data_IF_657620902733
#
_entry.id   IF_657620902733
#
_cell.length_a   1.000
_cell.length_b   1.000
_cell.length_c   1.000
_cell.angle_alpha   90.00
_cell.angle_beta   90.00
_cell.angle_gamma   90.00
#
_symmetry.space_group_name_H-M   'P 1'
#
loop_
_entity.id
_entity.type
_entity.pdbx_description
1 polymer ?
#
# COMPACT_ATOMS: atom_id res chain seq x y z
N UNK A 1 -13.57 -20.07 -18.60
CA UNK A 1 -12.28 -20.61 -17.87
C UNK A 1 -12.72 -21.73 -17.21
N UNK A 2 -13.06 -23.22 -17.50
CA UNK A 2 -13.51 -24.16 -16.99
C UNK A 2 -12.27 -24.52 -15.80
N UNK A 3 -12.81 -23.89 -14.42
CA UNK A 3 -12.29 -23.94 -12.98
C UNK A 3 -12.31 -25.64 -12.59
N UNK A 4 -11.12 -26.57 -12.77
CA UNK A 4 -10.69 -27.12 -12.21
C UNK A 4 -11.04 -27.68 -10.49
N UNK A 5 -11.80 -28.41 -10.11
CA UNK A 5 -11.93 -28.63 -8.92
C UNK A 5 -10.45 -28.17 -8.31
N UNK A 6 -10.62 -27.29 -7.09
CA UNK A 6 -9.22 -27.54 -6.23
C UNK A 6 -8.88 -28.87 -5.51
N UNK A 7 -7.29 -28.76 -5.49
CA UNK A 7 -6.87 -29.97 -4.96
C UNK A 7 -7.25 -30.03 -4.14
N UNK A 8 -7.20 -31.13 -2.87
CA UNK A 8 -7.58 -31.25 -1.49
C UNK A 8 -6.40 -30.64 -0.76
N UNK A 9 -5.35 -30.31 -1.45
CA UNK A 9 -3.99 -30.52 -0.29
C UNK A 9 -3.40 -28.86 -1.49
N UNK A 10 -2.33 -27.70 -0.79
CA UNK A 10 -1.20 -27.34 -1.51
C UNK A 10 -0.70 -26.86 -0.33
N UNK A 11 0.68 -26.65 -1.27
CA UNK A 11 1.66 -26.05 -0.11
C UNK A 11 1.46 -24.85 0.41
N UNK A 12 0.79 -23.95 -0.41
CA UNK A 12 0.70 -22.06 -0.12
C UNK A 12 -0.66 -22.04 -0.58
N UNK A 13 -1.40 -21.67 0.42
CA UNK A 13 -2.77 -20.86 -0.13
C UNK A 13 -2.49 -19.35 0.08
N UNK A 14 -2.82 -18.76 -0.38
CA UNK A 14 -2.98 -16.60 -0.33
C UNK A 14 -4.48 -16.65 -0.53
N UNK A 15 -5.02 -16.14 0.88
CA UNK A 15 -6.50 -15.21 1.27
C UNK A 15 -5.83 -13.68 0.88
N UNK A 16 -6.55 -13.35 -0.82
CA UNK A 16 -6.91 -12.28 -1.23
C UNK A 16 -5.79 -12.12 -2.29
N UNK A 17 -6.30 -11.60 -3.44
CA UNK A 17 -5.40 -11.40 -4.56
C UNK A 17 -5.38 -10.45 -5.37
N UNK A 18 -5.38 -9.23 -4.14
CA UNK A 18 -4.96 -7.60 -4.22
C UNK A 18 -3.62 -7.60 -4.39
N UNK A 19 -3.36 -6.02 -4.39
CA UNK A 19 -2.37 -5.64 -5.09
C UNK A 19 -0.94 -6.35 -3.99
N UNK A 20 -0.70 -6.77 -2.73
CA UNK A 20 -0.09 -7.58 -2.07
C UNK A 20 -0.18 -8.79 -2.06
N UNK A 21 -0.98 -9.84 -1.97
CA UNK A 21 -1.14 -11.05 -2.50
C UNK A 21 -0.71 -11.08 -3.74
N UNK A 22 -1.20 -10.69 -4.69
CA UNK A 22 -0.75 -10.86 -6.28
C UNK A 22 0.83 -10.62 -6.47
N UNK A 23 1.23 -9.44 -5.75
CA UNK A 23 2.94 -9.36 -5.61
C UNK A 23 3.93 -10.12 -4.96
N UNK A 24 3.40 -10.84 -3.76
CA UNK A 24 3.55 -11.65 -3.05
C UNK A 24 3.82 -13.31 -4.29
N UNK A 25 2.57 -13.82 -4.76
CA UNK A 25 2.49 -14.59 -5.95
C UNK A 25 3.48 -14.51 -6.65
N UNK A 26 3.51 -13.39 -7.48
CA UNK A 26 4.29 -12.98 -8.99
C UNK A 26 5.88 -13.17 -7.94
N UNK A 27 6.30 -12.67 -7.04
CA UNK A 27 7.31 -12.52 -6.30
C UNK A 27 7.80 -14.01 -6.19
N UNK A 28 6.94 -14.93 -5.52
CA UNK A 28 7.44 -16.28 -5.27
C UNK A 28 7.87 -17.34 -6.33
N UNK A 29 6.56 -17.12 -7.30
CA UNK A 29 6.72 -17.42 -8.47
C UNK A 29 8.25 -17.56 -8.86
N UNK A 30 8.98 -16.33 -9.47
CA UNK A 30 9.88 -16.26 -10.15
C UNK A 30 11.34 -16.34 -9.00
N UNK A 31 10.97 -16.21 -7.32
CA UNK A 31 11.99 -16.91 -6.76
C UNK A 31 12.27 -18.63 -7.11
N UNK A 32 11.44 -19.18 -7.10
CA UNK A 32 10.70 -20.46 -7.19
C UNK A 32 11.57 -20.98 -8.59
N UNK A 33 11.95 -20.21 -9.56
CA UNK A 33 12.10 -21.19 -10.61
C UNK A 33 11.31 -22.07 -11.05
N UNK A 34 12.19 -23.49 -10.84
CA UNK A 34 11.41 -24.47 -11.71
C UNK A 34 11.05 -25.68 -10.11
N UNK A 35 11.64 -25.29 -9.29
CA UNK A 35 11.12 -25.70 -7.94
C UNK A 35 9.33 -25.94 -7.80
N UNK A 36 9.20 -26.72 -7.53
CA UNK A 36 7.31 -27.44 -7.52
C UNK A 36 7.14 -26.63 -6.10
N UNK A 37 5.99 -26.40 -6.10
CA UNK A 37 4.99 -25.42 -5.34
C UNK A 37 3.50 -25.75 -5.63
N UNK A 38 2.75 -26.11 -5.10
CA UNK A 38 1.23 -25.82 -5.24
C UNK A 38 0.50 -24.55 -4.26
N UNK A 39 0.33 -23.46 -5.33
CA UNK A 39 0.19 -22.39 -4.93
C UNK A 39 -1.54 -22.08 -5.64
N UNK A 40 -2.22 -21.69 -4.37
CA UNK A 40 -4.18 -21.03 -4.33
C UNK A 40 -3.97 -19.88 -4.03
N UNK A 41 -4.39 -19.25 -5.32
CA UNK A 41 -5.45 -17.90 -4.59
C UNK A 41 -6.54 -17.73 -4.73
N UNK A 42 -7.07 -16.95 -3.43
CA UNK A 42 -8.40 -16.84 -3.29
C UNK A 42 -8.62 -15.77 -2.94
N UNK A 43 -9.74 -15.30 -4.45
CA UNK A 43 -10.06 -13.96 -4.26
C UNK A 43 -11.38 -13.50 -4.27
N UNK A 44 -12.04 -12.92 -3.48
CA UNK A 44 -13.78 -12.88 -3.35
C UNK A 44 -14.13 -11.88 -4.42
N UNK A 45 -13.48 -10.95 -5.36
CA UNK A 45 -14.27 -9.98 -6.19
C UNK A 45 -13.43 -10.41 -7.20
N UNK A 46 -14.21 -10.37 -8.40
CA UNK A 46 -13.78 -10.44 -9.39
C UNK A 46 -13.02 -9.27 -10.14
N UNK A 47 -11.95 -9.41 -11.10
CA UNK A 47 -11.63 -8.21 -11.85
C UNK A 47 -12.37 -7.33 -13.02
N UNK A 48 -13.63 -7.86 -13.00
CA UNK A 48 -14.69 -7.51 -14.50
C UNK A 48 -15.72 -6.89 -13.38
N UNK A 49 -15.95 -6.88 -12.32
CA UNK A 49 -16.63 -5.71 -10.89
C UNK A 49 -16.66 -4.41 -10.98
N UNK A 50 -17.83 -4.05 -10.91
CA UNK A 50 -17.26 -2.51 -10.72
C UNK A 50 -16.44 -1.98 -10.14
N UNK A 51 -15.54 -1.11 -10.07
CA UNK A 51 -14.62 -0.53 -9.66
C UNK A 51 -15.18 -0.11 -7.88
N UNK A 52 -16.51 0.02 -7.62
CA UNK A 52 -16.58 0.54 -6.61
C UNK A 52 -16.55 -0.46 -5.46
N UNK A 53 -16.69 -1.83 -6.22
CA UNK A 53 -16.23 -3.24 -5.36
C UNK A 53 -14.69 -3.70 -4.72
N UNK A 54 -13.85 -3.17 -5.95
CA UNK A 54 -12.90 -3.79 -5.78
C UNK A 54 -11.91 -2.15 -4.70
N UNK A 55 -11.47 -2.29 -4.15
CA UNK A 55 -11.01 -1.05 -3.15
C UNK A 55 -9.77 -1.32 -3.58
N UNK A 56 -9.11 -2.40 -4.00
CA UNK A 56 -7.40 -2.14 -4.28
C UNK A 56 -7.32 -1.70 -5.59
N UNK A 57 -8.44 -1.89 -6.61
CA UNK A 57 -7.89 -2.20 -7.99
C UNK A 57 -8.92 -0.19 -8.62
N UNK A 58 -9.35 0.26 -7.81
CA UNK A 58 -10.45 1.81 -7.76
C UNK A 58 -9.63 2.74 -8.96
N UNK A 59 -9.71 3.80 -9.05
CA UNK A 59 -9.26 4.96 -9.69
C UNK A 59 -8.36 5.67 -8.98
N UNK A 60 -8.14 5.61 -7.53
CA UNK A 60 -7.22 5.77 -6.92
C UNK A 60 -5.73 6.00 -7.38
N UNK A 61 -4.23 6.14 -6.88
CA UNK A 61 -3.27 6.19 -7.16
C UNK A 61 -2.52 6.00 -5.71
N UNK A 62 -1.35 5.54 -6.18
CA UNK A 62 -0.35 4.89 -4.98
C UNK A 62 0.93 5.39 -5.35
N UNK A 63 1.38 5.91 -4.78
CA UNK A 63 2.99 6.23 -4.55
C UNK A 63 3.94 5.20 -4.02
N UNK A 64 4.58 4.51 -5.16
CA UNK A 64 5.57 3.42 -5.10
C UNK A 64 6.81 4.55 -5.07
N UNK A 65 7.52 3.69 -3.82
CA UNK A 65 8.95 4.09 -3.50
C UNK A 65 10.57 4.01 -4.39
N UNK A 66 11.17 4.46 -4.44
CA UNK A 66 12.24 3.85 -5.38
C UNK A 66 12.75 2.36 -4.96
N UNK A 67 12.41 1.86 -4.17
CA UNK A 67 12.52 0.41 -3.52
C UNK A 67 12.02 -0.52 -3.91
N UNK A 68 10.53 -0.14 -4.10
CA UNK A 68 9.29 -0.93 -4.46
C UNK A 68 9.23 -1.20 -5.91
N UNK A 69 9.69 0.08 -6.36
CA UNK A 69 10.09 0.09 -8.32
C UNK A 69 11.29 -1.16 -8.17
N UNK A 70 12.18 -0.72 -7.82
CA UNK A 70 13.70 -1.90 -7.86
C UNK A 70 12.50 -3.37 -7.48
N UNK A 71 12.18 -3.73 -6.57
CA UNK A 71 11.25 -4.84 -6.61
C UNK A 71 10.24 -5.16 -7.56
N UNK A 72 9.73 -4.18 -8.01
CA UNK A 72 8.67 -4.66 -9.38
C UNK A 72 9.17 -5.14 -10.41
N UNK A 73 10.48 -4.25 -10.83
CA UNK A 73 11.69 -4.65 -11.77
C UNK A 73 12.18 -5.89 -11.71
N UNK A 74 12.28 -6.50 -10.41
CA UNK A 74 13.20 -7.98 -9.77
C UNK A 74 12.17 -8.97 -10.49
N UNK A 75 10.54 -8.21 -10.21
CA UNK A 75 9.46 -9.75 -10.48
C UNK A 75 9.12 -9.87 -11.93
N UNK A 76 9.58 -9.00 -13.07
CA UNK A 76 9.50 -9.03 -14.01
C UNK A 76 8.45 -7.87 -14.27
N UNK A 77 7.64 -7.14 -13.82
CA UNK A 77 6.24 -6.37 -13.80
C UNK A 77 5.96 -4.98 -14.24
N UNK A 78 7.41 -4.74 -14.11
CA UNK A 78 8.18 -2.94 -13.91
C UNK A 78 7.81 -2.52 -15.53
N UNK A 79 8.44 -2.87 -16.75
CA UNK A 79 8.17 -3.21 -17.51
C UNK A 79 6.69 -2.87 -18.45
N UNK A 80 5.95 -3.73 -17.67
CA UNK A 80 4.37 -3.27 -18.16
C UNK A 80 3.90 -2.12 -17.47
N UNK A 81 4.38 -1.67 -17.02
CA UNK A 81 3.93 -0.29 -15.92
C UNK A 81 4.79 0.85 -16.43
N UNK A 82 5.66 1.09 -17.32
CA UNK A 82 6.29 2.37 -17.44
C UNK A 82 6.16 3.06 -18.37
N UNK A 83 4.91 2.88 -19.46
CA UNK A 83 3.95 3.97 -19.95
C UNK A 83 2.69 4.67 -19.19
N UNK A 84 2.59 3.70 -17.71
CA UNK A 84 1.52 4.21 -16.89
C UNK A 84 2.01 5.11 -15.53
N UNK A 85 3.49 5.45 -15.24
CA UNK A 85 3.78 5.42 -14.00
C UNK A 85 4.59 7.13 -14.36
N UNK A 86 3.93 7.94 -13.43
CA UNK A 86 4.72 9.34 -13.31
C UNK A 86 5.66 9.02 -12.57
N UNK A 87 7.03 9.76 -13.01
CA UNK A 87 8.09 9.50 -11.99
C UNK A 87 7.86 10.96 -11.04
N UNK A 88 8.44 11.06 -9.27
CA UNK A 88 8.83 11.89 -8.53
C UNK A 88 10.49 11.76 -8.88
N UNK A 89 10.46 13.15 -9.26
CA UNK A 89 11.62 14.17 -9.26
C UNK A 89 12.29 14.39 -8.36
N UNK A 90 11.04 15.37 -7.70
CA UNK A 90 11.22 16.38 -6.53
C UNK A 90 10.13 15.96 -5.93
N UNK A 91 10.54 16.23 -4.04
CA UNK A 91 9.21 16.21 -2.95
C UNK A 91 9.24 17.94 -2.44
N UNK A 92 7.97 18.40 -2.51
CA UNK A 92 8.44 19.61 -1.56
C UNK A 92 7.25 19.35 -0.68
N UNK A 93 8.08 19.84 0.77
CA UNK A 93 7.35 19.84 2.15
C UNK A 93 6.90 21.18 2.44
N UNK A 94 5.04 21.51 2.47
CA UNK A 94 5.56 23.14 3.19
C UNK A 94 4.34 23.30 4.25
N UNK A 95 4.40 24.11 5.23
CA UNK A 95 3.56 24.20 5.82
C UNK A 95 2.42 25.74 5.45
N UNK A 96 1.31 25.57 5.46
CA UNK A 96 0.39 26.55 5.11
C UNK A 96 0.04 27.52 5.75
N UNK A 97 0.69 28.63 5.01
CA UNK A 97 0.33 30.15 5.94
C UNK A 97 1.75 30.41 6.65
N UNK A 98 3.00 29.30 6.54
CA UNK A 98 4.45 29.68 7.33
C UNK A 98 5.34 29.56 6.30
N UNK A 99 6.35 30.43 6.38
CA UNK A 99 7.66 30.29 5.64
C UNK A 99 8.16 28.82 6.33
N UNK A 100 8.96 28.24 5.23
CA UNK A 100 9.96 27.20 5.37
C UNK A 100 9.25 26.08 4.19
N UNK A 101 9.86 25.97 3.27
CA UNK A 101 10.06 24.48 2.39
C UNK A 101 10.93 23.68 2.11
N UNK A 102 10.64 22.56 2.23
CA UNK A 102 11.74 21.46 2.55
C UNK A 102 11.86 21.29 0.76
N UNK A 103 12.99 20.88 0.19
CA UNK A 103 13.13 20.20 -1.17
C UNK A 103 13.99 19.29 -0.88
N UNK A 104 13.37 18.07 -1.60
CA UNK A 104 14.29 16.93 -1.72
C UNK A 104 13.90 15.93 -3.37
N UNK A 105 15.24 16.45 -3.77
CA UNK A 105 15.33 16.20 -5.06
C UNK A 105 16.20 14.88 -5.22
N UNK A 106 15.85 14.12 -6.75
CA UNK A 106 16.48 13.00 -6.93
C UNK A 106 18.33 13.14 -7.26
N UNK A 107 18.37 14.18 -7.70
CA UNK A 107 19.70 14.34 -8.25
C UNK A 107 20.94 14.34 -6.57
N UNK A 108 20.73 15.08 -5.52
CA UNK A 108 21.04 14.96 -4.15
C UNK A 108 21.24 13.64 -3.36
N UNK A 109 19.99 12.81 -4.35
CA UNK A 109 20.16 11.74 -3.94
C UNK A 109 20.69 10.26 -4.75
N UNK A 110 21.02 10.64 -5.64
CA UNK A 110 21.62 10.41 -6.93
C UNK A 110 21.00 8.93 -7.24
N UNK A 111 19.58 9.45 -7.34
CA UNK A 111 18.50 8.32 -8.00
C UNK A 111 18.03 8.88 -9.53
N UNK A 112 17.42 8.12 -10.26
CA UNK A 112 16.64 8.88 -11.43
C UNK A 112 14.94 9.17 -10.88
N UNK A 113 14.41 8.68 -9.82
CA UNK A 113 13.41 9.54 -9.42
C UNK A 113 13.29 8.39 -7.94
N UNK A 114 12.72 9.52 -7.27
CA UNK A 114 12.51 9.44 -5.80
C UNK A 114 11.75 8.30 -5.12
N UNK A 115 10.90 8.22 -6.56
CA UNK A 115 9.28 7.64 -6.12
C UNK A 115 8.78 7.48 -7.68
N UNK A 116 7.60 6.92 -7.42
CA UNK A 116 6.83 6.56 -8.59
C UNK A 116 4.96 6.91 -8.49
N UNK A 117 3.93 7.10 -9.29
CA UNK A 117 2.80 7.22 -9.15
C UNK A 117 2.32 5.95 -10.19
N UNK A 118 1.21 5.30 -9.49
CA UNK A 118 0.70 4.71 -10.57
C UNK A 118 -1.01 4.59 -10.15
N UNK A 119 -1.82 4.45 -11.30
CA UNK A 119 -3.21 4.36 -10.87
C UNK A 119 -3.39 2.64 -10.49
N UNK A 120 -3.98 2.76 -9.34
CA UNK A 120 -4.48 1.12 -8.86
C UNK A 120 -5.10 0.50 -10.49
N UNK A 121 -5.59 0.92 -10.53
CA UNK A 121 -6.13 0.39 -11.51
C UNK A 121 -5.17 -0.54 -12.58
N UNK A 122 -4.54 0.47 -12.98
CA UNK A 122 -2.99 -0.18 -14.18
C UNK A 122 -2.57 -1.30 -13.43
N UNK A 123 -1.96 -0.83 -12.31
CA UNK A 123 -1.05 -1.87 -11.34
C UNK A 123 -2.01 -2.82 -11.06
N UNK A 124 -3.46 -2.93 -10.90
CA UNK A 124 -3.79 -4.44 -10.71
C UNK A 124 -4.35 -5.05 -11.91
N UNK A 125 -4.01 -4.38 -13.11
CA UNK A 125 -4.98 -5.16 -14.22
C UNK A 125 -3.06 -6.01 -14.46
N UNK A 126 -2.26 -5.26 -14.62
CA UNK A 126 -0.78 -5.53 -14.68
C UNK A 126 -0.38 -7.04 -13.67
N UNK A 127 -0.93 -6.40 -12.45
CA UNK A 127 -0.90 -8.17 -11.58
C UNK A 127 -1.74 -9.54 -11.91
N UNK A 128 -2.63 -8.70 -12.27
CA UNK A 128 -3.87 -9.55 -12.66
C UNK A 128 -3.57 -10.72 -13.84
N UNK A 129 -3.23 -9.52 -14.64
CA UNK A 129 -2.45 -10.20 -16.23
C UNK A 129 -1.65 -11.70 -16.04
N UNK A 130 -0.36 -11.04 -15.09
CA UNK A 130 0.47 -11.97 -14.29
C UNK A 130 0.26 -12.97 -13.78
N UNK A 131 -0.90 -13.15 -12.86
CA UNK A 131 -1.39 -14.56 -12.49
C UNK A 131 -1.71 -15.00 -13.41
N UNK A 132 -3.02 -14.81 -14.25
CA UNK A 132 -3.62 -15.94 -14.72
C UNK A 132 -2.87 -16.05 -16.19
N UNK A 133 -1.60 -15.46 -16.41
CA UNK A 133 -0.68 -16.63 -17.24
C UNK A 133 0.24 -17.33 -16.61
N UNK A 134 0.33 -17.14 -15.27
CA UNK A 134 1.02 -18.53 -14.43
C UNK A 134 1.01 -19.66 -14.57
N UNK A 135 1.41 -20.35 -14.60
CA UNK A 135 1.24 -22.29 -14.78
C UNK A 135 1.04 -23.03 -13.87
N UNK A 136 2.12 -21.92 -12.71
CA UNK A 136 1.92 -22.59 -11.22
C UNK A 136 1.16 -22.12 -10.09
N UNK A 137 -0.06 -21.28 -10.83
CA UNK A 137 -0.47 -20.33 -9.38
C UNK A 137 -2.06 -21.20 -10.11
N UNK A 138 -2.87 -21.55 -8.72
CA UNK A 138 -4.26 -21.82 -9.36
C UNK A 138 -5.07 -20.36 -8.52
N UNK A 139 -6.04 -19.78 -9.20
CA UNK A 139 -6.53 -18.44 -8.96
C UNK A 139 -8.09 -19.15 -8.97
N UNK A 140 -8.78 -18.79 -7.49
CA UNK A 140 -10.09 -19.32 -7.32
C UNK A 140 -10.74 -17.80 -7.00
N UNK A 141 -11.29 -17.51 -8.07
CA UNK A 141 -12.03 -15.81 -8.24
C UNK A 141 -13.58 -16.03 -9.09
N UNK A 142 -14.39 -15.60 -8.72
CA UNK A 142 -14.38 -15.06 -6.88
C UNK A 142 -14.52 -16.21 -5.85
N UNK A 143 -13.90 -16.03 -5.04
CA UNK A 143 -14.34 -17.29 -3.95
C UNK A 143 -14.08 -16.54 -2.53
N UNK A 144 -14.77 -16.85 -1.69
CA UNK A 144 -14.66 -16.26 -0.16
C UNK A 144 -14.29 -17.33 0.61
N UNK A 145 -13.05 -16.97 1.36
CA UNK A 145 -13.08 -18.02 2.91
C UNK A 145 -14.25 -18.04 3.69
N UNK A 146 -14.89 -19.37 3.74
CA UNK A 146 -15.86 -18.98 4.72
C UNK A 146 -15.57 -19.69 6.63
N UNK A 147 -14.62 -20.92 6.35
CA UNK A 147 -14.08 -20.86 7.43
C UNK A 147 -12.77 -21.20 7.57
N UNK A 148 -11.80 -21.11 8.16
CA UNK A 148 -10.40 -21.64 9.27
C UNK A 148 -9.92 -22.32 10.39
N UNK A 149 -9.51 -23.30 10.43
CA UNK A 149 -8.83 -24.12 11.54
C UNK A 149 -7.84 -24.42 11.12
N UNK A 150 -7.02 -24.87 12.61
CA UNK A 150 -5.48 -25.22 12.43
C UNK A 150 -5.88 -27.07 12.26
N UNK A 151 -5.16 -27.42 12.12
CA UNK A 151 -5.05 -28.97 11.56
C UNK A 151 -3.36 -29.35 12.10
N UNK A 152 -3.16 -30.33 12.35
CA UNK A 152 -1.88 -31.37 12.36
C UNK A 152 -0.49 -30.97 11.50
N UNK A 153 -1.13 -30.58 10.21
CA UNK A 153 -0.38 -30.55 8.89
C UNK A 153 -0.27 -29.15 8.43
N UNK A 154 -0.85 -27.78 9.17
CA UNK A 154 -0.67 -26.96 8.63
C UNK A 154 -2.65 -26.51 9.17
N UNK A 155 -3.37 -25.57 8.15
CA UNK A 155 -4.62 -25.26 7.64
C UNK A 155 -5.72 -25.68 7.39
N UNK A 156 -7.01 -26.02 7.75
CA UNK A 156 -7.98 -26.07 6.96
C UNK A 156 -8.74 -25.12 6.47
N UNK A 157 -8.98 -25.01 5.19
CA UNK A 157 -9.94 -23.92 4.65
C UNK A 157 -11.03 -23.97 3.93
N UNK A 158 -12.35 -24.03 4.56
CA UNK A 158 -13.75 -24.06 4.07
C UNK A 158 -14.16 -22.68 2.77
N UNK A 159 -14.26 -22.95 1.68
CA UNK A 159 -14.68 -21.92 0.71
C UNK A 159 -16.10 -22.19 0.42
N UNK A 160 -16.31 -21.16 -0.32
CA UNK A 160 -17.79 -20.81 -1.14
C UNK A 160 -17.21 -20.09 -2.49
N UNK A 161 -17.56 -20.68 -3.21
CA UNK A 161 -17.43 -20.84 -4.72
C UNK A 161 -19.01 -20.81 -5.12
N UNK A 162 -19.51 -19.48 -5.67
CA UNK A 162 -21.15 -19.44 -6.46
C UNK A 162 -21.95 -19.93 -4.72
N UNK A 163 -22.22 -21.53 -5.52
CA UNK A 163 -23.22 -22.22 -4.60
C UNK A 163 -23.06 -23.42 -4.23
N UNK A 164 -21.20 -23.62 -4.56
CA UNK A 164 -20.67 -24.67 -3.92
C UNK A 164 -19.84 -24.34 -2.64
N UNK A 165 -19.34 -25.44 -1.54
CA UNK A 165 -18.91 -25.40 -1.10
C UNK A 165 -18.42 -26.83 -0.83
N UNK A 166 -16.63 -25.97 -0.49
CA UNK A 166 -15.85 -26.71 -0.79
C UNK A 166 -14.90 -26.60 0.53
N UNK A 167 -13.08 -27.51 0.87
CA UNK A 167 -12.51 -27.73 1.65
C UNK A 167 -11.23 -27.64 1.25
N UNK A 168 -10.49 -27.00 1.31
CA UNK A 168 -8.59 -27.68 1.02
C UNK A 168 -7.59 -27.05 2.33
N UNK A 169 -7.10 -28.19 2.30
CA UNK A 169 -5.85 -28.22 3.18
C UNK A 169 -4.69 -27.31 2.59
N UNK A 170 -3.95 -26.96 3.51
CA UNK A 170 -2.69 -26.01 3.21
C UNK A 170 -1.38 -26.00 4.16
N UNK A 171 -0.20 -26.04 4.26
CA UNK A 171 1.21 -26.05 4.90
C UNK A 171 0.95 -24.94 5.01
N UNK A 172 0.96 -23.40 4.35
CA UNK A 172 1.03 -21.81 5.05
C UNK A 172 0.05 -21.42 4.17
N UNK A 173 -0.94 -20.83 5.10
CA UNK A 173 -2.23 -19.83 4.77
C UNK A 173 -1.38 -18.51 4.91
N UNK A 174 -1.52 -17.69 4.02
CA UNK A 174 -0.75 -16.28 3.36
C UNK A 174 -2.22 -15.36 3.59
N UNK A 175 -2.34 -14.37 4.63
CA UNK A 175 -3.78 -13.38 4.36
C UNK A 175 -3.22 -12.78 3.90
N UNK A 176 -3.65 -11.89 2.73
CA UNK A 176 -3.54 -11.04 1.96
C UNK A 176 -4.64 -10.00 1.71
N UNK A 177 -5.85 -9.92 2.56
CA UNK A 177 -7.44 -9.99 2.56
C UNK A 177 -7.56 -8.55 3.27
N UNK A 178 -6.62 -7.69 2.90
CA UNK A 178 -6.96 -6.31 3.68
C UNK A 178 -7.25 -5.97 5.02
N UNK A 179 -7.39 -5.09 5.26
CA UNK A 179 -7.55 -4.50 6.65
C UNK A 179 -8.66 -4.95 7.88
N UNK A 180 -9.74 -5.44 7.07
CA UNK A 180 -10.49 -5.92 8.10
C UNK A 180 -10.83 -7.67 7.29
N UNK A 181 -9.68 -8.44 8.36
CA UNK A 181 -9.98 -9.84 7.70
C UNK A 181 -11.13 -10.73 8.74
N UNK A 182 -12.29 -11.45 7.95
CA UNK A 182 -12.96 -12.11 8.49
C UNK A 182 -12.22 -13.19 8.91
N UNK A 183 -11.09 -13.97 8.55
CA UNK A 183 -9.93 -14.97 8.88
C UNK A 183 -9.49 -14.85 10.36
N UNK A 184 -9.24 -13.47 10.06
CA UNK A 184 -8.26 -12.48 11.67
C UNK A 184 -9.76 -12.54 12.83
N UNK A 185 -11.09 -12.38 12.42
CA UNK A 185 -11.72 -12.73 13.57
C UNK A 185 -11.86 -14.08 13.71
N UNK A 186 -12.44 -14.76 13.14
CA UNK A 186 -12.82 -15.77 13.13
C UNK A 186 -11.42 -16.80 14.32
N UNK A 187 -10.04 -16.65 13.69
CA UNK A 187 -9.02 -16.98 14.59
C UNK A 187 -8.52 -16.29 15.80
N UNK A 188 -9.87 -15.17 16.39
CA UNK A 188 -9.00 -14.23 17.26
C UNK A 188 -7.85 -13.76 17.31
N UNK A 189 -7.58 -13.04 16.29
CA UNK A 189 -5.87 -12.30 16.08
C UNK A 189 -6.32 -10.84 16.49
N UNK A 190 -6.01 -10.52 17.32
CA UNK A 190 -6.14 -9.08 17.72
C UNK A 190 -5.55 -7.66 16.95
N UNK A 191 -6.03 -7.18 16.81
CA UNK A 191 -5.57 -5.46 16.02
C UNK A 191 -5.34 -4.17 16.94
N UNK A 192 -4.45 -3.89 17.01
CA UNK A 192 -4.15 -2.69 18.42
C UNK A 192 -4.51 -1.53 16.81
N UNK A 193 -5.98 -0.38 17.49
CA UNK A 193 -5.95 0.46 16.68
C UNK A 193 -6.01 1.41 17.22
N UNK A 194 -5.24 2.22 16.65
CA UNK A 194 -5.20 3.89 17.00
C UNK A 194 -6.16 4.81 15.82
N UNK A 195 -6.93 5.23 16.19
CA UNK A 195 -7.94 6.32 15.59
C UNK A 195 -7.31 8.09 15.66
N UNK A 196 -7.33 8.31 14.42
CA UNK A 196 -6.43 9.84 13.94
C UNK A 196 -7.78 10.52 14.20
N UNK A 197 -9.34 10.35 14.17
CA UNK A 197 -10.21 11.49 14.19
C UNK A 197 -10.33 12.17 13.14
N UNK A 198 -9.65 11.31 12.00
CA UNK A 198 -9.45 12.03 10.38
C UNK A 198 -9.55 10.93 9.48
N UNK A 199 -10.08 11.61 8.08
CA UNK A 199 -10.12 11.03 7.32
C UNK A 199 -9.56 11.76 5.58
N UNK A 200 -9.43 10.53 4.91
CA UNK A 200 -8.46 10.89 4.01
C UNK A 200 -9.82 11.66 2.38
N UNK A 201 -10.04 12.56 2.06
CA UNK A 201 -10.57 12.41 0.67
C UNK A 201 -9.43 12.66 -0.47
N UNK A 202 -9.73 11.15 -1.07
CA UNK A 202 -8.74 10.83 -2.51
C UNK A 202 -9.50 11.05 -3.35
N UNK A 203 -8.88 11.69 -4.61
CA UNK A 203 -9.39 11.88 -6.11
C UNK A 203 -8.35 12.44 -7.21
N UNK A 204 -8.31 11.98 -8.30
CA UNK A 204 -7.68 12.42 -9.33
C UNK A 204 -8.37 14.33 -9.93
N UNK A 205 -7.74 14.89 -10.25
CA UNK A 205 -7.02 16.24 -10.13
C UNK A 205 -6.82 16.68 -11.87
N UNK A 206 -7.00 17.92 -12.66
CA UNK A 206 -7.12 18.50 -13.27
C UNK A 206 -6.45 19.13 -13.05
N UNK A 207 -5.23 19.96 -13.30
CA UNK A 207 -4.25 20.86 -13.17
C UNK A 207 -3.82 22.14 -14.30
N UNK A 208 -4.27 23.37 -14.31
CA UNK A 208 -3.72 24.22 -15.11
C UNK A 208 -2.20 24.05 -15.46
N UNK A 209 -1.28 24.29 -14.97
CA UNK A 209 0.34 24.29 -14.94
C UNK A 209 0.13 22.49 -14.98
N UNK A 210 1.83 22.14 -16.04
CA UNK A 210 2.14 21.23 -15.60
C UNK A 210 2.95 21.11 -13.87
N UNK A 211 2.89 19.55 -13.49
CA UNK A 211 3.22 19.63 -12.13
C UNK A 211 4.88 19.35 -12.20
N UNK A 212 5.56 18.87 -13.30
CA UNK A 212 7.46 18.76 -13.86
C UNK A 212 8.28 17.59 -12.58
N UNK A 213 7.09 16.82 -12.64
CA UNK A 213 7.68 15.47 -11.68
C UNK A 213 7.89 16.11 -10.48
N UNK A 214 6.75 16.87 -9.91
CA UNK A 214 6.75 17.88 -8.41
C UNK A 214 5.55 16.84 -7.24
N UNK A 215 6.07 16.20 -6.50
CA UNK A 215 5.42 15.74 -5.47
C UNK A 215 5.16 17.15 -4.44
N UNK A 216 3.91 17.54 -4.01
CA UNK A 216 3.56 18.80 -3.26
C UNK A 216 2.81 17.39 -1.63
N UNK A 217 3.80 17.88 -0.63
CA UNK A 217 3.21 18.00 0.26
C UNK A 217 3.10 19.02 1.21
N UNK A 218 1.66 19.38 1.31
CA UNK A 218 1.46 20.83 2.46
C UNK A 218 0.63 20.61 3.58
N UNK A 219 1.25 20.98 4.86
CA UNK A 219 0.61 20.64 5.79
C UNK A 219 -0.44 21.69 6.11
N UNK A 220 -1.91 21.27 6.36
CA UNK A 220 -2.40 22.52 6.90
C UNK A 220 -3.21 22.38 8.29
N UNK A 221 -4.08 22.88 8.55
CA UNK A 221 -4.99 22.92 10.20
C UNK A 221 -5.53 21.69 10.45
N UNK A 222 -5.78 21.05 9.36
CA UNK A 222 -6.49 19.49 9.60
C UNK A 222 -5.85 18.46 9.41
N UNK A 223 -4.14 18.43 8.82
CA UNK A 223 -3.34 17.85 8.48
C UNK A 223 -2.87 17.82 6.92
N UNK A 224 -2.36 16.92 6.76
CA UNK A 224 -1.52 16.64 5.14
C UNK A 224 -2.37 16.91 4.62
N UNK A 225 -2.55 17.84 2.95
CA UNK A 225 -2.90 17.26 1.82
C UNK A 225 -1.52 17.72 0.79
N UNK A 226 -1.66 16.56 0.18
CA UNK A 226 -1.16 15.67 -1.05
C UNK A 226 -1.61 16.22 -2.42
N UNK A 227 -0.42 16.37 -3.17
CA UNK A 227 -0.63 16.14 -4.69
C UNK A 227 0.39 15.64 -5.29
N UNK A 228 0.04 14.34 -6.06
CA UNK A 228 1.11 13.61 -6.59
C UNK A 228 0.61 13.72 -8.02
N UNK A 229 2.48 13.82 -8.75
CA UNK A 229 1.88 13.64 -10.51
C UNK A 229 1.75 12.58 -10.80
N UNK A 230 0.38 12.78 -11.87
CA UNK A 230 -0.07 11.58 -12.58
C UNK A 230 0.40 11.87 -13.92
N UNK A 231 0.47 10.75 -15.10
CA UNK A 231 0.66 10.91 -16.11
C UNK A 231 -0.22 11.50 -17.13
N UNK A 232 0.34 12.60 -17.75
CA UNK A 232 -1.39 12.73 -19.22
C UNK A 232 -1.79 12.15 -19.70
N UNK A 233 -3.34 12.15 -19.33
CA UNK A 233 -4.26 12.15 -20.41
C UNK A 233 -5.25 12.89 -20.89
N UNK A 234 -5.29 12.65 -22.24
CA UNK A 234 -6.03 13.47 -23.50
C UNK A 234 -5.19 15.03 -23.16
N UNK A 235 -3.92 15.15 -23.19
CA UNK A 235 -3.16 16.86 -23.14
C UNK A 235 -3.37 17.39 -21.60
N UNK A 236 -4.44 17.02 -20.85
CA UNK A 236 -4.72 17.10 -19.71
C UNK A 236 -3.34 16.93 -18.35
N UNK A 237 -2.88 17.84 -17.88
CA UNK A 237 -2.08 17.88 -16.66
C UNK A 237 -3.16 16.92 -15.20
N UNK A 238 -2.20 16.20 -15.07
CA UNK A 238 -3.22 15.54 -13.35
C UNK A 238 -2.31 15.30 -12.14
N UNK A 239 -2.77 15.41 -11.40
CA UNK A 239 -2.57 14.67 -9.94
C UNK A 239 -3.39 14.21 -9.38
N UNK A 240 -2.63 12.95 -8.32
CA UNK A 240 -3.54 12.34 -7.54
C UNK A 240 -3.37 13.37 -6.03
N UNK A 241 -4.82 13.43 -5.91
CA UNK A 241 -5.04 14.20 -4.44
C UNK A 241 -5.16 13.50 -3.30
N UNK A 242 -4.40 13.25 -2.47
CA UNK A 242 -4.66 13.25 -0.95
C UNK A 242 -4.93 14.08 0.28
N UNK A 243 -6.52 14.46 0.52
CA UNK A 243 -6.62 15.56 1.58
C UNK A 243 -7.26 14.90 2.95
N UNK A 244 -6.45 15.04 4.31
CA UNK A 244 -6.87 15.20 5.27
C UNK A 244 -7.75 15.83 5.73
N UNK A 245 -9.01 15.60 6.43
CA UNK A 245 -10.44 16.71 6.68
C UNK A 245 -10.24 15.93 8.06
N UNK A 246 -10.88 16.92 8.81
CA UNK A 246 -11.68 16.37 9.99
C UNK A 246 -13.05 15.42 9.82
N UNK A 247 -13.40 15.24 10.64
CA UNK A 247 -14.82 14.27 10.79
C UNK A 247 -15.71 14.92 9.80
N UNK A 248 -15.79 16.24 10.46
CA UNK A 248 -17.13 16.70 10.31
C UNK A 248 -16.78 17.40 8.63
N UNK A 249 -15.67 17.58 8.58
CA UNK A 249 -15.36 18.67 7.14
C UNK A 249 -15.61 16.99 6.25
N UNK A 250 -15.21 15.98 6.65
CA UNK A 250 -15.05 14.65 5.72
C UNK A 250 -17.01 14.61 5.26
N UNK A 251 -17.39 14.65 6.01
CA UNK A 251 -19.01 14.22 5.78
C UNK A 251 -19.35 15.49 5.01
N UNK A 252 -19.19 16.68 5.46
CA UNK A 252 -19.65 17.90 4.64
C UNK A 252 -19.33 17.91 3.38
N UNK A 253 -17.82 17.58 3.00
CA UNK A 253 -17.19 17.58 1.52
C UNK A 253 -17.68 16.47 0.42
N UNK A 254 -17.99 14.96 1.45
CA UNK A 254 -18.09 14.11 0.63
C UNK A 254 -19.53 14.03 -0.20
N UNK A 255 -20.45 15.00 0.52
CA UNK A 255 -21.68 15.69 -0.67
C UNK A 255 -21.95 16.68 -0.89
N UNK A 256 -20.69 17.32 -1.40
CA UNK A 256 -20.37 18.30 -2.18
C UNK A 256 -20.37 18.28 -3.19
N UNK A 257 -20.81 18.91 -4.44
CA UNK A 257 -20.31 19.20 -5.55
C UNK A 257 -19.22 19.55 -6.31
N UNK A 258 -18.76 19.40 -7.51
CA UNK A 258 -17.48 20.17 -8.08
C UNK A 258 -17.42 21.72 -7.76
N UNK A 259 -18.01 22.59 -8.15
CA UNK A 259 -18.28 23.67 -7.55
C UNK A 259 -18.09 24.47 -6.66
N UNK A 260 -18.72 23.58 -5.57
CA UNK A 260 -18.51 23.94 -4.09
C UNK A 260 -16.92 23.23 -3.69
N UNK A 261 -16.68 22.58 -3.78
CA UNK A 261 -15.40 21.70 -3.09
C UNK A 261 -13.80 21.88 -4.16
N UNK A 262 -14.13 22.52 -5.31
CA UNK A 262 -12.80 23.48 -6.12
C UNK A 262 -12.29 24.49 -5.21
N UNK A 263 -13.35 25.41 -5.07
CA UNK A 263 -12.86 26.78 -4.46
C UNK A 263 -12.02 26.19 -3.06
N UNK A 264 -12.82 26.04 -1.63
CA UNK A 264 -11.87 25.07 -1.53
C UNK A 264 -10.64 24.53 -0.94
N UNK A 265 -10.85 22.99 -2.33
CA UNK A 265 -9.41 22.88 -2.30
C UNK A 265 -8.26 23.85 -2.94
N UNK A 266 -8.77 24.78 -3.85
CA UNK A 266 -7.86 25.48 -4.40
C UNK A 266 -7.31 26.51 -3.28
N UNK A 267 -8.27 27.23 -2.31
CA UNK A 267 -8.07 27.68 -1.21
C UNK A 267 -6.68 27.01 0.01
N UNK A 268 -6.99 26.11 0.05
CA UNK A 268 -5.59 24.96 0.80
C UNK A 268 -4.67 24.58 0.41
N UNK A 269 -4.89 24.33 -0.85
CA UNK A 269 -3.75 24.33 -1.84
C UNK A 269 -3.04 25.42 -2.41
N UNK A 270 -3.29 25.98 -2.59
CA UNK A 270 -2.53 27.63 -3.24
C UNK A 270 -2.52 27.21 -4.59
N UNK A 271 -1.98 28.29 -5.16
CA UNK A 271 -2.11 28.60 -6.92
C UNK A 271 -0.44 28.33 -7.76
N UNK A 272 -0.03 27.16 -6.90
CA UNK A 272 1.74 26.82 -7.37
C UNK A 272 1.56 26.19 -8.76
N UNK A 273 0.50 25.42 -9.00
CA UNK A 273 0.08 24.39 -10.42
C UNK A 273 -1.01 25.35 -11.09
N UNK A 274 -1.12 26.28 -10.94
CA UNK A 274 -1.96 27.12 -11.38
C UNK A 274 -3.55 26.82 -10.74
N UNK A 275 -4.40 27.51 -11.44
CA UNK A 275 -6.32 26.56 -11.18
C UNK A 275 -5.89 25.26 -11.28
N UNK A 276 -6.79 24.34 -9.88
CA UNK A 276 -7.40 23.08 -10.19
C UNK A 276 -8.70 23.11 -10.76
N UNK A 277 -8.31 22.69 -12.43
CA UNK A 277 -10.02 22.51 -13.26
C UNK A 277 -10.90 21.77 -13.21
N UNK A 278 -10.73 20.46 -12.73
CA UNK A 278 -11.78 19.75 -13.02
C UNK A 278 -11.17 18.97 -11.37
N UNK A 279 -12.39 18.03 -10.61
CA UNK A 279 -11.97 17.17 -10.01
C UNK A 279 -12.57 15.32 -9.69
N UNK A 280 -12.14 14.79 -10.13
CA UNK A 280 -13.00 13.31 -10.74
C UNK A 280 -13.56 12.69 -8.84
N UNK A 281 -14.07 11.27 -9.08
CA UNK A 281 -14.79 10.79 -8.41
C UNK A 281 -13.90 10.47 -6.89
N UNK A 282 -14.67 11.22 -5.99
CA UNK A 282 -14.05 11.29 -4.50
C UNK A 282 -14.41 10.17 -3.69
N UNK A 283 -12.98 9.49 -2.90
CA UNK A 283 -13.07 8.32 -2.01
C UNK A 283 -12.67 8.93 -0.63
N UNK A 284 -13.82 8.94 0.39
CA UNK A 284 -13.31 9.42 1.78
C UNK A 284 -12.90 8.01 2.49
N UNK A 285 -12.11 8.18 3.27
CA UNK A 285 -11.68 6.24 4.17
C UNK A 285 -11.01 7.04 5.24
N UNK A 286 -12.12 6.63 6.17
CA UNK A 286 -11.51 6.66 7.86
C UNK A 286 -9.93 6.62 8.05
N UNK A 287 -9.17 7.55 8.98
CA UNK A 287 -7.78 7.06 8.87
C UNK A 287 -7.48 6.96 10.47
N UNK A 288 -6.53 5.23 10.42
CA UNK A 288 -6.39 4.75 11.55
C UNK A 288 -5.33 4.49 11.61
N UNK A 289 -4.24 4.09 12.37
CA UNK A 289 -3.30 2.90 12.47
C UNK A 289 -3.79 1.51 13.47
N UNK A 290 -3.64 0.28 12.44
CA UNK A 290 -3.86 -0.66 12.95
C UNK A 290 -3.07 -1.73 12.78
N UNK A 291 -2.38 -2.39 14.02
CA UNK A 291 -1.33 -3.41 14.17
C UNK A 291 -1.86 -4.51 14.30
N UNK A 292 -1.53 -5.72 13.74
CA UNK A 292 -2.01 -7.21 13.96
C UNK A 292 -0.90 -7.25 15.61
N UNK A 293 -1.67 -7.93 16.41
CA UNK A 293 -0.75 -8.09 17.79
C UNK A 293 -0.04 -9.49 17.72
N UNK A 294 -0.08 -10.08 16.74
CA UNK A 294 0.32 -11.28 16.06
C UNK A 294 0.86 -11.38 14.28
N UNK A 295 1.69 -11.50 13.91
CA UNK A 295 2.03 -11.95 12.45
C UNK A 295 1.96 -13.25 11.81
N UNK A 296 2.21 -14.00 12.62
CA UNK A 296 2.37 -15.54 12.72
C UNK A 296 1.72 -16.56 13.27
N UNK A 297 1.58 -17.42 12.93
CA UNK A 297 0.61 -18.90 14.04
C UNK A 297 1.63 -19.90 13.16
N UNK A 298 1.97 -21.63 13.50
CA UNK A 298 1.58 -22.58 12.82
C UNK A 298 1.08 -22.77 11.44
N UNK A 299 1.70 -22.94 10.46
CA UNK A 299 0.58 -22.38 9.19
C UNK A 299 0.12 -21.49 8.44
N UNK A 300 0.29 -19.90 9.38
CA UNK A 300 -0.17 -18.68 9.33
C UNK A 300 0.41 -17.75 8.89
N UNK A 301 0.50 -17.32 7.99
CA UNK A 301 0.76 -15.84 7.88
C UNK A 301 0.24 -14.57 7.36
N UNK A 302 0.39 -13.37 8.31
CA UNK A 302 -0.33 -11.66 7.63
C UNK A 302 0.85 -11.17 6.95
N UNK A 303 0.45 -10.54 5.76
CA UNK A 303 0.92 -9.52 4.75
C UNK A 303 0.03 -8.57 4.67
N UNK A 304 0.36 -7.27 4.62
CA UNK A 304 -0.10 -6.43 3.97
C UNK A 304 -1.04 -5.48 5.24
N UNK A 305 -2.09 -5.12 4.83
CA UNK A 305 -2.96 -4.30 5.47
C UNK A 305 -3.60 -4.92 6.54
N UNK A 306 -3.54 -6.34 6.95
CA UNK A 306 -4.05 -7.11 7.75
C UNK A 306 -3.06 -6.90 9.00
N UNK A 307 -1.75 -7.38 8.78
CA UNK A 307 -0.66 -7.09 9.76
C UNK A 307 -0.66 -5.64 9.97
N UNK A 308 -0.67 -4.81 9.24
CA UNK A 308 -0.60 -3.27 9.57
C UNK A 308 -0.98 -2.39 8.60
N UNK A 309 -2.00 -1.41 9.01
CA UNK A 309 -2.43 -0.58 8.22
C UNK A 309 -2.17 0.91 8.78
N UNK A 310 -1.89 1.49 7.86
CA UNK A 310 -0.69 2.92 8.26
C UNK A 310 -1.58 4.20 7.62
N UNK A 311 -1.46 5.44 8.43
CA UNK A 311 -1.88 6.72 7.24
C UNK A 311 -1.30 6.49 6.14
N UNK A 312 -1.45 7.24 5.65
CA UNK A 312 -1.43 7.66 4.18
C UNK A 312 -0.02 8.49 3.94
N UNK A 313 -0.09 9.06 4.91
CA UNK A 313 0.82 10.32 4.63
C UNK A 313 2.54 9.50 4.37
N UNK A 314 2.75 10.30 3.13
CA UNK A 314 4.36 9.94 2.47
C UNK A 314 3.90 8.58 1.47
N UNK A 315 2.86 8.07 1.52
CA UNK A 315 2.45 6.60 0.96
C UNK A 315 3.13 5.35 1.11
N UNK A 316 3.49 5.28 2.76
CA UNK A 316 4.15 4.31 3.25
C UNK A 316 3.59 2.71 2.83
N UNK A 317 2.19 3.02 3.55
CA UNK A 317 1.17 1.24 3.28
C UNK A 317 2.15 0.29 2.54
N UNK A 318 1.93 0.88 0.69
CA UNK A 318 1.78 -0.21 -0.31
C UNK A 318 3.48 -0.51 -0.08
N UNK A 319 4.03 0.32 -0.14
CA UNK A 319 5.75 -0.25 0.25
C UNK A 319 6.33 -0.62 1.52
N UNK A 320 5.75 -0.55 2.45
CA UNK A 320 6.09 -1.65 3.96
C UNK A 320 5.20 -2.70 3.28
N UNK A 321 4.14 -2.90 2.74
CA UNK A 321 4.04 -4.69 2.30
C UNK A 321 4.77 -5.07 1.28
N UNK A 322 5.43 -4.09 0.14
CA UNK A 322 6.26 -4.92 -0.44
C UNK A 322 7.37 -5.46 -0.05
N UNK A 323 7.90 -4.95 0.77
CA UNK A 323 9.33 -5.15 1.68
C UNK A 323 8.87 -6.31 2.40
N UNK A 324 7.65 -6.39 3.34
CA UNK A 324 7.52 -7.53 4.20
C UNK A 324 7.35 -8.77 3.11
N UNK A 325 6.77 -8.71 1.75
CA UNK A 325 6.29 -9.67 0.63
C UNK A 325 7.68 -9.89 0.89
N UNK A 326 8.72 -9.38 0.11
CA UNK A 326 10.18 -9.73 -0.41
C UNK A 326 10.63 -10.70 0.63
N UNK A 327 10.77 -10.24 2.37
CA UNK A 327 11.27 -10.57 3.15
C UNK A 327 10.71 -11.89 3.34
N UNK A 328 9.46 -12.49 3.05
CA UNK A 328 8.31 -13.50 3.53
C UNK A 328 9.22 -14.51 2.16
N UNK A 329 8.70 -13.97 1.08
CA UNK A 329 9.81 -14.93 0.08
C UNK A 329 11.18 -15.53 0.18
N UNK A 330 12.14 -13.97 0.25
CA UNK A 330 13.40 -15.10 1.00
C UNK A 330 13.18 -15.94 1.90
N UNK A 331 12.39 -16.05 3.03
CA UNK A 331 12.13 -17.04 4.10
C UNK A 331 11.99 -18.24 3.19
N UNK A 332 11.12 -18.17 2.98
CA UNK A 332 9.97 -19.23 2.36
C UNK A 332 11.20 -19.96 1.14
N UNK A 333 11.55 -19.61 0.53
CA UNK A 333 12.58 -20.05 -0.51
C UNK A 333 13.75 -20.74 0.32
N UNK A 334 14.22 -19.78 1.01
CA UNK A 334 14.96 -20.56 2.37
C UNK A 334 14.90 -21.90 2.85
N UNK A 335 13.63 -21.79 3.10
CA UNK A 335 12.87 -23.00 4.12
C UNK A 335 12.77 -24.15 3.07
N UNK A 336 12.51 -23.76 1.82
CA UNK A 336 12.01 -24.83 0.98
C UNK A 336 13.80 -25.60 0.27
N UNK A 337 14.77 -24.80 0.47
CA UNK A 337 16.12 -24.93 0.24
C UNK A 337 16.65 -25.73 1.13
N UNK A 338 16.08 -25.81 2.77
CA UNK A 338 16.54 -26.16 3.39
C UNK A 338 15.24 -27.69 4.24
N UNK A 339 14.83 -28.09 2.94
CA UNK A 339 13.43 -29.13 3.39
C UNK A 339 12.88 -29.08 4.23
N UNK A 340 12.49 -27.97 4.59
CA UNK A 340 12.00 -27.68 5.85
C UNK A 340 10.17 -27.00 5.59
N UNK A 341 9.16 -27.49 6.73
CA UNK A 341 8.40 -26.78 6.09
C UNK A 341 7.77 -25.61 6.10
N UNK A 342 7.23 -25.41 5.02
CA UNK A 342 6.95 -23.37 4.93
C UNK A 342 6.04 -22.99 5.69
N UNK A 343 4.95 -23.79 6.55
CA UNK A 343 4.27 -23.21 7.68
C UNK A 343 5.04 -23.58 9.37
N UNK A 344 6.03 -24.01 8.95
CA UNK A 344 6.80 -24.41 10.62
C UNK A 344 6.97 -22.98 11.55
N UNK A 345 6.48 -22.82 12.26
CA UNK A 345 7.18 -21.88 12.86
C UNK A 345 8.25 -20.99 13.51
N UNK A 346 9.20 -21.73 13.59
CA UNK A 346 10.47 -21.75 13.24
C UNK A 346 10.67 -20.85 11.68
N UNK A 347 10.54 -21.11 10.95
CA UNK A 347 10.48 -20.51 8.98
C UNK A 347 9.89 -19.01 9.81
N UNK A 348 8.58 -19.31 10.20
CA UNK A 348 7.49 -17.97 9.90
C UNK A 348 8.41 -17.04 10.88
N UNK A 349 8.84 -17.36 11.76
CA UNK A 349 9.31 -16.55 12.95
C UNK A 349 11.03 -15.88 12.01
N UNK A 350 11.58 -16.29 11.55
CA UNK A 350 12.66 -15.61 10.67
C UNK A 350 12.01 -14.55 9.96
N UNK A 351 10.97 -14.35 9.46
CA UNK A 351 10.34 -13.72 8.58
C UNK A 351 10.00 -12.94 9.88
N UNK A 352 9.27 -12.68 11.03
CA UNK A 352 8.98 -11.55 11.91
C UNK A 352 10.47 -11.13 12.29
N UNK A 353 11.53 -11.67 12.54
CA UNK A 353 12.28 -11.11 12.70
C UNK A 353 13.71 -10.14 11.81
N UNK A 354 13.06 -10.75 10.67
CA UNK A 354 13.55 -9.64 9.46
C UNK A 354 13.11 -8.13 8.97
N UNK A 355 11.77 -8.22 9.55
CA UNK A 355 10.62 -7.30 9.30
C UNK A 355 10.27 -6.50 10.56
N UNK A 356 10.16 -6.64 11.72
CA UNK A 356 10.50 -6.22 12.91
C UNK A 356 10.63 -4.51 12.95
N UNK A 357 12.15 -4.85 12.54
CA UNK A 357 12.58 -3.10 12.80
C UNK A 357 12.25 -2.14 11.93
N UNK A 358 11.77 -2.55 10.58
CA UNK A 358 11.58 -1.85 9.47
C UNK A 358 9.84 -1.41 9.72
N UNK A 359 9.02 -2.73 9.78
CA UNK A 359 7.81 -2.17 10.94
C UNK A 359 8.00 -1.46 11.45
N UNK A 360 8.31 -1.86 12.43
CA UNK A 360 8.58 -0.39 14.06
C UNK A 360 8.54 0.70 13.51
N UNK A 361 10.16 1.09 12.60
CA UNK A 361 10.21 2.17 12.16
C UNK A 361 9.57 3.11 11.44
N UNK A 362 9.05 2.05 10.61
CA UNK A 362 8.32 3.15 9.65
C UNK A 362 6.66 3.33 9.95
N UNK A 363 6.28 3.11 10.81
CA UNK A 363 4.78 2.76 12.14
C UNK A 363 5.03 4.05 12.53
N UNK A 364 5.91 3.79 13.69
CA UNK A 364 6.53 5.00 14.06
C UNK A 364 7.13 6.29 13.19
N UNK A 365 7.45 6.47 12.13
CA UNK A 365 7.45 7.60 11.73
C UNK A 365 6.24 8.07 11.17
N UNK A 366 5.41 7.08 10.20
CA UNK A 366 3.99 7.82 9.70
C UNK A 366 3.14 8.16 11.03
N UNK A 367 3.37 7.34 12.36
CA UNK A 367 2.37 7.72 13.52
C UNK A 367 3.10 9.52 13.99
N UNK A 368 4.18 9.60 14.12
CA UNK A 368 4.63 10.81 14.91
C UNK A 368 4.50 11.73 13.84
N UNK A 369 4.71 11.86 12.83
CA UNK A 369 4.38 13.31 11.41
C UNK A 369 3.03 13.07 11.87
N UNK A 370 1.76 12.03 11.52
CA UNK A 370 0.89 11.79 11.39
C UNK A 370 0.83 12.99 13.07
N UNK A 371 0.84 12.68 14.10
CA UNK A 371 0.40 13.20 15.60
C UNK A 371 1.20 14.84 15.27
N UNK A 372 2.24 15.15 15.08
CA UNK A 372 2.94 16.48 14.96
C UNK A 372 2.14 17.27 14.12
N UNK A 373 1.65 16.51 12.81
CA UNK A 373 1.06 17.70 11.99
C UNK A 373 -0.18 17.86 11.89
N UNK A 374 -1.44 17.22 13.12
CA UNK A 374 -2.53 17.43 13.27
C UNK A 374 -2.84 17.63 14.11
N UNK A 375 -1.90 18.63 14.97
CA UNK A 375 -2.00 19.10 16.31
C UNK A 375 -1.88 20.84 16.30
N UNK A 376 -2.90 21.61 16.65
CA UNK A 376 -2.88 22.88 16.74
C UNK A 376 -2.22 23.74 18.08
N UNK A 377 -1.34 22.51 18.69
CA UNK A 377 -0.74 22.64 20.29
C UNK A 377 0.79 24.11 19.80
N UNK A 378 0.90 25.12 20.32
CA UNK A 378 1.41 25.76 19.97
C UNK A 378 3.03 25.22 20.35
N UNK A 379 3.51 24.44 20.97
CA UNK A 379 4.60 23.94 20.93
C UNK A 379 5.01 22.86 19.65
N UNK A 380 3.90 22.16 19.41
CA UNK A 380 4.21 21.34 18.23
C UNK A 380 4.39 22.02 17.31
N UNK A 381 3.48 23.10 17.00
CA UNK A 381 3.38 24.37 15.89
C UNK A 381 5.10 24.62 15.88
N UNK A 382 5.71 24.78 16.66
CA UNK A 382 7.35 24.97 16.72
C UNK A 382 8.09 24.57 16.51
N UNK A 383 8.04 23.05 16.93
CA UNK A 383 8.55 21.87 16.57
C UNK A 383 8.81 21.52 15.54
N UNK A 384 7.38 21.62 14.67
CA UNK A 384 7.06 21.36 12.97
C UNK A 384 8.54 22.53 11.91
N UNK A 385 8.49 23.99 13.02
CA UNK A 385 8.89 24.86 12.22
C UNK A 385 10.68 24.79 12.60
N UNK A 386 10.92 24.82 13.40
CA UNK A 386 12.21 23.98 13.87
C UNK A 386 13.01 22.90 13.19
N UNK A 387 11.95 21.90 12.84
CA UNK A 387 11.81 20.46 12.21
C UNK A 387 12.15 20.48 10.65
N UNK A 388 11.25 21.68 10.05
CA UNK A 388 11.46 22.00 8.70
C UNK A 388 12.95 22.79 8.34
N UNK A 389 12.77 23.75 9.45
CA UNK A 389 13.71 24.45 8.99
C UNK A 389 15.18 23.68 9.72
N UNK A 390 15.80 23.06 10.18
CA UNK A 390 16.40 21.56 10.35
C UNK A 390 16.62 21.21 9.40
N UNK A 391 15.69 20.30 8.90
CA UNK A 391 15.56 19.85 7.54
C UNK A 391 16.44 20.66 6.21
N UNK A 392 15.81 21.53 6.51
CA UNK A 392 16.48 23.04 5.15
C UNK A 392 18.01 22.85 5.21
N UNK A 393 18.65 23.13 6.40
CA UNK A 393 20.24 23.47 6.83
C UNK A 393 20.96 22.49 7.06
N UNK A 394 20.25 21.32 7.63
CA UNK A 394 21.07 20.34 7.70
C UNK A 394 20.52 18.78 6.37
N UNK A 395 21.61 18.98 5.15
CA UNK A 395 21.51 18.16 4.31
C UNK A 395 21.60 16.52 4.48
N UNK A 396 22.32 16.38 5.97
CA UNK A 396 22.58 14.64 6.50
C UNK A 396 21.27 14.22 6.76
N UNK A 397 20.46 15.09 7.20
CA UNK A 397 18.80 14.98 7.94
C UNK A 397 18.07 14.26 6.93
N UNK A 398 18.00 15.58 5.74
CA UNK A 398 17.44 15.28 4.75
C UNK A 398 17.58 14.32 4.05
N UNK A 399 18.74 14.01 3.42
CA UNK A 399 19.23 12.35 3.22
C UNK A 399 18.60 11.34 3.96
N UNK A 400 19.36 11.41 5.05
CA UNK A 400 18.17 10.11 5.55
C UNK A 400 17.15 10.14 5.72
N UNK A 401 15.81 11.29 5.89
CA UNK A 401 14.96 11.14 5.80
C UNK A 401 14.47 10.23 4.38
N UNK A 402 14.80 10.92 3.14
CA UNK A 402 14.70 10.96 2.03
C UNK A 402 15.08 9.36 1.65
N UNK A 403 16.28 8.85 2.08
CA UNK A 403 16.98 6.96 2.30
C UNK A 403 15.80 6.56 2.70
N UNK A 404 14.83 6.42 3.94
CA UNK A 404 13.92 6.27 4.45
C UNK A 404 12.37 6.18 3.11
N UNK A 405 12.52 7.25 2.58
CA UNK A 405 11.02 7.73 1.95
C UNK A 405 11.13 6.52 0.87
N UNK A 406 12.28 6.71 0.17
CA UNK A 406 12.83 5.54 -1.04
C UNK A 406 12.72 4.45 -0.51
N UNK A 407 12.70 3.72 0.88
CA UNK A 407 12.76 2.50 1.25
C UNK A 407 14.53 1.75 1.06
N UNK A 408 15.35 2.29 1.02
CA UNK A 408 17.03 2.40 0.42
C UNK A 408 17.38 2.22 2.17
N UNK A 409 16.80 2.17 3.40
CA UNK A 409 17.58 2.27 4.36
C UNK A 409 18.00 1.11 4.73
N UNK A 410 18.83 0.41 4.88
CA UNK A 410 19.77 -0.83 5.33
C UNK A 410 18.99 -1.16 6.94
N UNK A 411 18.26 -2.00 6.65
CA UNK A 411 18.10 -3.17 7.97
C UNK A 411 19.19 -3.49 8.20
#
# INVERSE_FOLDING_TARGET
>A
MQISKPDNFYDLVVVGGGMVGASFCCALEQALGETPLSILVIEAISPNANSAKQSSFDARSTALSFGSRKFLEGIGLWQALDDAVSAIHEIQVSDRGRLGCVEINRDEQGVEALGYVVENKRLGQVLNARLNESGKINLLCPALVSSVKATEKGMLLGLNHGDTETSVDASLVVLADGGKSPVCEQLGIEQSIERYDQHALIANIVLEKPHQHVAFERFTDTGPLAVLPLQLIDGKNRGSLVWTLSVEQAAQYREMNEEKLLPLLQERFGYKLGKILEIGQTFVYPLSLSIAKEQVRPGLALLGNVAHSLHPVAGQGLNLALRDTRALVDVLINAKQRDLGLGEMNVLLEYVARQQADQATTTQFTHNITKLFSSNNEAKVWLRKFGLVALELLPTLRRSLAERAMGLSKS
#
